data_IF_234882034916
#
_entry.id   IF_234882034916
#
_cell.length_a   1.000
_cell.length_b   1.000
_cell.length_c   1.000
_cell.angle_alpha   90.00
_cell.angle_beta   90.00
_cell.angle_gamma   90.00
#
_symmetry.space_group_name_H-M   'P 1'
#
loop_
_entity.id
_entity.type
_entity.pdbx_description
1 polymer ?
#
# COMPACT_ATOMS: atom_id res chain seq x y z
N UNK A 1 9.92 -38.94 7.69
CA UNK A 1 11.16 -37.88 7.85
C UNK A 1 10.50 -36.77 8.18
N UNK A 2 10.84 -36.36 9.73
CA UNK A 2 10.14 -34.99 10.39
C UNK A 2 10.51 -33.81 9.82
N UNK A 3 10.14 -33.57 8.86
CA UNK A 3 10.15 -32.01 7.86
C UNK A 3 10.23 -30.82 9.39
N UNK A 4 11.47 -30.58 9.30
CA UNK A 4 12.15 -29.68 10.35
C UNK A 4 11.57 -28.09 9.81
N UNK A 5 10.91 -27.31 10.08
CA UNK A 5 10.67 -25.77 9.98
C UNK A 5 11.58 -25.19 10.18
N UNK A 6 12.27 -23.99 9.59
CA UNK A 6 13.27 -22.62 10.11
C UNK A 6 12.71 -21.59 9.62
N UNK A 7 12.22 -21.09 10.48
CA UNK A 7 11.68 -19.34 10.67
C UNK A 7 12.44 -18.48 9.78
N UNK A 8 11.99 -17.84 9.30
CA UNK A 8 12.49 -16.75 8.20
C UNK A 8 13.15 -15.64 8.55
N UNK A 9 13.20 -15.35 9.81
CA UNK A 9 13.17 -14.11 10.82
C UNK A 9 14.52 -14.00 11.74
N UNK A 10 15.01 -15.43 12.29
CA UNK A 10 16.04 -15.58 13.51
C UNK A 10 16.40 -16.85 12.66
N UNK A 11 15.92 -17.98 11.57
CA UNK A 11 16.30 -19.15 11.32
C UNK A 11 16.95 -20.18 12.72
N UNK A 12 15.70 -20.16 13.63
CA UNK A 12 15.40 -21.01 14.20
C UNK A 12 14.55 -22.23 13.87
N UNK A 13 14.96 -23.76 13.57
CA UNK A 13 14.66 -24.70 13.43
C UNK A 13 13.18 -24.83 14.54
N UNK A 14 12.14 -25.20 14.10
CA UNK A 14 10.85 -25.71 15.41
C UNK A 14 10.29 -27.13 14.75
N UNK A 15 9.34 -27.68 15.76
CA UNK A 15 9.10 -28.76 15.47
C UNK A 15 7.82 -29.11 14.61
N UNK A 16 7.22 -27.81 13.98
CA UNK A 16 5.36 -28.19 13.16
C UNK A 16 5.57 -26.63 13.27
N UNK A 17 4.37 -26.91 12.83
CA UNK A 17 3.36 -25.86 12.38
C UNK A 17 3.08 -24.83 13.22
N UNK A 18 2.67 -25.65 14.56
CA UNK A 18 2.20 -24.58 15.98
C UNK A 18 2.85 -24.08 16.77
N UNK A 19 4.41 -24.83 16.73
CA UNK A 19 5.45 -24.48 17.38
C UNK A 19 6.17 -23.07 16.17
N UNK A 20 5.97 -23.03 15.21
CA UNK A 20 6.81 -22.08 14.18
C UNK A 20 5.66 -21.46 13.72
N UNK A 21 4.49 -21.09 14.38
CA UNK A 21 3.06 -19.94 14.24
C UNK A 21 3.61 -19.49 15.53
N UNK A 22 3.54 -19.68 16.99
CA UNK A 22 3.56 -19.23 18.02
C UNK A 22 5.01 -19.05 18.21
N UNK A 23 6.13 -19.21 17.56
CA UNK A 23 7.11 -18.48 17.50
C UNK A 23 7.41 -16.83 16.81
N UNK A 24 6.85 -17.03 15.60
CA UNK A 24 6.68 -16.15 14.96
C UNK A 24 5.91 -15.14 15.53
N UNK A 25 4.74 -15.58 16.06
CA UNK A 25 3.51 -14.16 17.15
C UNK A 25 4.45 -14.15 18.16
N UNK A 26 5.31 -15.07 19.19
CA UNK A 26 5.68 -14.38 20.37
C UNK A 26 7.21 -13.36 20.02
N UNK A 27 7.66 -13.82 18.94
CA UNK A 27 9.22 -13.54 18.51
C UNK A 27 9.25 -12.45 17.34
N UNK A 28 8.45 -12.22 16.76
CA UNK A 28 8.27 -11.78 15.22
C UNK A 28 7.04 -10.74 15.44
N UNK A 29 6.72 -10.27 16.35
CA UNK A 29 4.81 -9.96 15.71
C UNK A 29 5.35 -8.46 15.03
N UNK A 30 4.34 -8.57 13.84
CA UNK A 30 4.05 -7.96 13.40
C UNK A 30 3.03 -6.88 14.07
N UNK A 31 3.41 -5.95 14.58
CA UNK A 31 2.76 -4.69 15.55
C UNK A 31 1.57 -4.78 14.96
N UNK A 32 0.56 -5.11 14.82
CA UNK A 32 -1.00 -4.78 14.63
C UNK A 32 -1.96 -5.37 15.80
N UNK A 33 -1.78 -5.98 16.60
CA UNK A 33 -2.81 -6.65 17.81
C UNK A 33 -2.17 -5.90 18.72
N UNK A 34 -3.01 -5.23 19.89
CA UNK A 34 -2.96 -4.80 21.11
C UNK A 34 -3.39 -6.14 21.80
N UNK A 35 -2.02 -6.69 22.31
CA UNK A 35 -2.29 -7.74 23.86
C UNK A 35 -1.33 -7.43 25.01
N UNK A 36 -2.23 -7.13 25.60
CA UNK A 36 -2.21 -6.65 27.12
C UNK A 36 -1.31 -7.48 28.09
N UNK A 37 -0.06 -6.74 28.52
CA UNK A 37 0.09 -6.64 29.97
C UNK A 37 1.67 -5.94 30.59
N UNK A 38 1.00 -4.84 31.27
CA UNK A 38 1.72 -4.42 32.38
C UNK A 38 1.54 -3.15 32.62
N UNK A 39 0.65 -3.17 33.53
CA UNK A 39 -0.12 -2.22 34.31
C UNK A 39 0.38 -0.63 34.95
N UNK A 40 0.16 0.46 34.08
CA UNK A 40 0.47 1.82 34.90
C UNK A 40 -0.17 2.46 34.54
N UNK A 41 -1.20 3.29 35.34
CA UNK A 41 -2.18 3.45 35.06
C UNK A 41 -2.44 4.87 34.41
N UNK A 42 -2.91 4.20 33.01
CA UNK A 42 -3.26 5.19 31.93
C UNK A 42 -4.23 5.72 32.00
N UNK A 43 -4.81 6.99 32.05
CA UNK A 43 -6.14 7.55 32.11
C UNK A 43 -6.98 7.10 31.20
N UNK A 44 -7.73 6.74 30.81
CA UNK A 44 -8.87 6.28 29.87
C UNK A 44 -10.22 7.08 30.02
N UNK A 45 -10.57 7.88 28.68
CA UNK A 45 -11.62 8.83 28.78
C UNK A 45 -12.37 7.81 28.06
N UNK A 46 -14.19 7.76 28.10
CA UNK A 46 -15.40 7.59 26.99
C UNK A 46 -14.91 8.89 25.48
N UNK A 47 -15.26 8.53 24.73
CA UNK A 47 -15.42 9.60 23.50
C UNK A 47 -16.40 10.52 23.57
N UNK A 48 -16.01 11.91 24.07
CA UNK A 48 -17.78 12.59 24.81
C UNK A 48 -18.89 12.87 23.37
N UNK A 49 -18.62 12.05 22.11
CA UNK A 49 -19.41 11.76 20.87
C UNK A 49 -20.80 11.47 21.34
N UNK A 50 -21.72 11.87 21.26
CA UNK A 50 -23.01 11.36 21.98
C UNK A 50 -23.03 9.89 20.54
N UNK A 51 -23.62 8.87 20.82
CA UNK A 51 -23.49 7.53 19.85
C UNK A 51 -22.21 6.53 19.42
N UNK A 52 -20.74 7.55 19.67
CA UNK A 52 -19.22 6.83 19.31
C UNK A 52 -19.35 6.17 20.73
N UNK A 53 -19.15 6.04 21.82
CA UNK A 53 -18.67 4.97 22.83
C UNK A 53 -17.75 4.61 23.12
N UNK A 54 -16.82 4.76 22.41
CA UNK A 54 -15.43 4.49 22.19
C UNK A 54 -14.64 4.93 23.30
N UNK A 55 -13.41 3.77 24.30
CA UNK A 55 -12.44 4.16 25.33
C UNK A 55 -11.56 4.71 24.87
N UNK A 56 -10.82 5.75 24.67
CA UNK A 56 -9.45 6.23 23.93
C UNK A 56 -8.40 6.74 25.13
N UNK A 57 -7.26 6.11 24.79
CA UNK A 57 -6.42 7.32 26.65
C UNK A 57 -6.46 8.56 26.07
N UNK A 58 -6.48 9.69 26.63
CA UNK A 58 -6.97 11.18 26.73
C UNK A 58 -5.70 11.55 25.79
N UNK A 59 -4.67 10.69 25.89
CA UNK A 59 -3.63 11.75 24.52
C UNK A 59 -4.09 11.22 22.85
N UNK A 60 -4.93 10.01 22.68
CA UNK A 60 -5.36 9.85 21.59
C UNK A 60 -6.83 10.18 21.86
N UNK A 61 -7.36 10.88 22.71
CA UNK A 61 -8.84 11.76 22.52
C UNK A 61 -8.83 13.09 21.52
N UNK A 62 -7.96 13.69 21.40
CA UNK A 62 -7.74 14.57 20.43
C UNK A 62 -7.48 14.76 19.04
N UNK A 63 -7.00 12.99 18.67
CA UNK A 63 -6.37 12.72 17.11
C UNK A 63 -7.94 12.05 16.90
N UNK A 64 -8.88 11.19 17.86
CA UNK A 64 -9.91 10.33 17.60
C UNK A 64 -11.25 11.68 17.17
N UNK A 65 -11.20 12.41 18.26
CA UNK A 65 -12.54 13.71 17.79
C UNK A 65 -12.05 14.63 16.86
N UNK A 66 -10.98 14.56 16.79
CA UNK A 66 -10.42 15.41 15.24
C UNK A 66 -11.32 14.32 14.01
N UNK A 67 -11.27 12.80 14.17
CA UNK A 67 -11.80 12.21 12.87
C UNK A 67 -13.69 12.47 13.11
N UNK A 68 -14.17 12.29 14.08
CA UNK A 68 -15.79 12.66 14.08
C UNK A 68 -15.82 13.74 13.42
N UNK A 69 -15.13 14.94 13.22
CA UNK A 69 -15.59 16.19 12.55
C UNK A 69 -15.53 16.36 11.23
N UNK A 70 -14.53 15.34 11.45
CA UNK A 70 -14.43 15.40 9.29
C UNK A 70 -15.47 14.17 8.90
N UNK A 71 -15.46 13.00 9.77
CA UNK A 71 -16.98 12.84 9.19
C UNK A 71 -18.68 13.59 8.88
N UNK A 72 -18.76 14.20 10.12
CA UNK A 72 -19.94 14.84 9.89
C UNK A 72 -20.14 15.94 9.03
N UNK A 73 -18.99 16.04 8.65
CA UNK A 73 -17.97 17.34 6.70
C UNK A 73 -18.58 16.62 5.64
N UNK A 74 -18.38 15.00 5.96
CA UNK A 74 -18.90 14.41 4.69
C UNK A 74 -20.44 13.99 4.60
N UNK A 75 -21.51 14.29 5.53
CA UNK A 75 -23.04 13.86 5.91
C UNK A 75 -23.45 14.35 5.28
N UNK A 76 -23.32 15.70 4.91
CA UNK A 76 -24.42 16.98 4.84
C UNK A 76 -24.46 16.95 3.10
N UNK A 77 -25.11 16.00 2.69
CA UNK A 77 -25.49 16.05 0.77
C UNK A 77 -26.75 15.81 0.82
N UNK A 78 -28.00 16.86 0.48
CA UNK A 78 -28.85 17.15 0.02
C UNK A 78 -29.48 15.92 -0.91
N UNK A 79 -30.59 15.00 -0.39
CA UNK A 79 -31.61 14.45 -1.36
C UNK A 79 -32.38 14.65 -1.54
N UNK A 80 -32.79 15.66 -3.41
CA UNK A 80 -33.83 15.29 -3.70
C UNK A 80 -33.63 15.92 -5.06
N UNK A 81 -33.92 15.51 -6.47
CA UNK A 81 -34.37 15.72 -7.19
C UNK A 81 -34.54 14.59 -8.12
N UNK A 82 -35.72 14.39 -8.89
CA UNK A 82 -36.13 13.20 -9.18
C UNK A 82 -36.27 13.23 -10.66
N UNK A 83 -36.56 11.86 -11.40
CA UNK A 83 -37.56 11.75 -12.45
C UNK A 83 -37.00 12.50 -13.87
N UNK A 84 -37.36 11.60 -15.16
CA UNK A 84 -37.76 10.50 -15.88
C UNK A 84 -37.08 10.31 -16.74
N UNK A 85 -37.75 8.87 -17.34
CA UNK A 85 -37.87 8.49 -18.86
C UNK A 85 -36.71 8.11 -19.89
N UNK A 86 -36.46 6.92 -20.96
CA UNK A 86 -37.15 5.70 -21.37
C UNK A 86 -36.41 5.87 -22.42
N UNK A 87 -36.37 4.63 -23.06
CA UNK A 87 -36.07 4.40 -24.05
C UNK A 87 -34.89 3.12 -24.68
N UNK A 88 -35.82 1.90 -24.60
CA UNK A 88 -35.15 0.65 -25.33
C UNK A 88 -34.96 0.72 -26.76
N UNK A 89 -33.46 0.24 -26.91
CA UNK A 89 -32.89 -0.05 -28.33
C UNK A 89 -32.03 -1.15 -28.07
N UNK A 90 -31.92 -2.52 -28.73
CA UNK A 90 -31.17 -3.98 -29.32
C UNK A 90 -30.65 -3.44 -30.30
N UNK A 91 -29.30 -3.41 -30.85
CA UNK A 91 -29.00 -4.59 -31.91
C UNK A 91 -27.27 -4.12 -32.67
N UNK A 92 -26.56 -5.35 -32.62
CA UNK A 92 -25.61 -6.19 -33.39
C UNK A 92 -24.27 -5.11 -34.13
N UNK A 93 -23.49 -6.48 -33.39
CA UNK A 93 -21.71 -6.70 -34.19
C UNK A 93 -22.02 -6.08 -35.67
N UNK A 94 -20.82 -5.50 -35.89
CA UNK A 94 -20.13 -5.80 -37.30
C UNK A 94 -18.47 -5.57 -37.46
N UNK A 95 -17.97 -6.80 -36.78
CA UNK A 95 -16.30 -7.07 -36.92
C UNK A 95 -15.66 -6.45 -38.66
N UNK A 96 -14.80 -5.68 -38.71
CA UNK A 96 -14.37 -5.72 -39.69
C UNK A 96 -12.85 -5.36 -39.42
N UNK A 97 -12.08 -6.05 -40.07
CA UNK A 97 -10.44 -6.58 -40.02
C UNK A 97 -9.76 -5.42 -40.50
N UNK A 98 -8.60 -4.86 -40.59
CA UNK A 98 -7.87 -3.91 -41.39
C UNK A 98 -6.56 -3.89 -41.28
N UNK A 99 -5.86 -4.37 -41.89
CA UNK A 99 -4.36 -4.47 -41.55
C UNK A 99 -3.45 -3.50 -42.59
N UNK A 100 -2.79 -2.65 -41.99
CA UNK A 100 -1.78 -1.71 -43.04
C UNK A 100 -0.30 -1.45 -42.37
N UNK A 101 0.83 -1.99 -42.39
CA UNK A 101 1.69 -1.73 -42.53
C UNK A 101 2.71 -0.44 -42.53
N UNK A 102 3.60 -0.59 -41.63
CA UNK A 102 4.94 0.33 -41.63
C UNK A 102 5.68 0.94 -42.47
N UNK A 103 5.91 2.49 -42.31
CA UNK A 103 7.12 3.18 -42.51
C UNK A 103 7.32 4.34 -41.70
N UNK A 104 8.96 3.86 -41.61
CA UNK A 104 9.86 4.81 -41.16
C UNK A 104 10.30 6.38 -41.29
N UNK A 105 10.38 7.06 -40.06
CA UNK A 105 10.93 8.32 -40.69
C UNK A 105 11.66 8.65 -39.52
N UNK A 106 12.77 8.75 -39.17
CA UNK A 106 13.49 9.66 -38.61
C UNK A 106 13.82 11.04 -37.99
N UNK A 107 13.52 11.83 -37.21
CA UNK A 107 13.78 12.93 -36.68
C UNK A 107 14.07 13.12 -35.34
N UNK A 108 14.98 13.94 -34.81
CA UNK A 108 15.50 14.24 -33.65
C UNK A 108 14.61 14.66 -33.16
N UNK A 109 14.26 13.91 -31.77
CA UNK A 109 12.85 14.54 -30.95
C UNK A 109 13.81 14.27 -29.13
N UNK A 110 14.00 15.09 -28.68
CA UNK A 110 14.25 15.17 -26.96
C UNK A 110 14.27 14.17 -26.41
N UNK A 111 14.48 13.41 -25.71
CA UNK A 111 14.06 11.86 -25.11
C UNK A 111 13.20 12.20 -23.75
N UNK A 112 12.75 13.38 -23.70
CA UNK A 112 11.44 13.83 -22.66
C UNK A 112 10.22 13.76 -23.34
N UNK A 113 10.29 14.35 -24.79
CA UNK A 113 8.90 14.22 -25.68
C UNK A 113 8.48 12.98 -25.97
N UNK A 114 9.52 12.13 -26.27
CA UNK A 114 9.17 10.10 -26.73
C UNK A 114 8.58 9.59 -25.42
N UNK A 115 9.10 10.19 -23.98
CA UNK A 115 8.74 9.68 -22.83
C UNK A 115 7.65 9.80 -22.09
N UNK A 116 6.95 11.44 -22.78
CA UNK A 116 5.49 11.55 -22.60
C UNK A 116 4.66 11.16 -23.96
N UNK A 117 5.02 11.11 -24.72
CA UNK A 117 3.86 10.48 -25.94
C UNK A 117 4.10 8.70 -25.40
N UNK A 118 5.03 7.84 -25.23
CA UNK A 118 4.51 6.29 -24.29
C UNK A 118 3.95 6.81 -23.58
N UNK A 119 4.15 7.58 -22.21
CA UNK A 119 3.10 7.63 -21.03
C UNK A 119 1.66 8.06 -21.25
N UNK A 120 1.38 8.85 -22.20
CA UNK A 120 -0.03 8.69 -22.94
C UNK A 120 -0.65 7.87 -23.94
N UNK A 121 -0.11 7.29 -24.23
CA UNK A 121 -0.19 6.27 -25.22
C UNK A 121 -0.77 5.10 -23.85
N UNK A 122 0.26 4.54 -23.19
CA UNK A 122 -0.06 3.57 -21.92
C UNK A 122 -1.49 4.03 -21.41
N UNK A 123 -2.05 5.46 -20.78
CA UNK A 123 -3.17 6.03 -20.64
C UNK A 123 -4.55 5.81 -21.07
N UNK A 124 -4.32 5.62 -22.84
CA UNK A 124 -5.14 5.63 -23.96
C UNK A 124 -5.41 3.76 -24.19
N UNK A 125 -4.46 3.31 -23.75
CA UNK A 125 -4.49 1.49 -24.03
C UNK A 125 -5.03 0.93 -22.57
N UNK A 126 -5.58 1.82 -21.84
CA UNK A 126 -5.93 0.84 -20.32
C UNK A 126 -7.48 1.55 -20.36
N UNK A 127 -8.20 1.36 -21.00
CA UNK A 127 -9.73 1.72 -21.00
C UNK A 127 -10.43 1.84 -19.58
N UNK A 128 -10.17 2.72 -18.41
CA UNK A 128 -10.73 3.07 -17.15
C UNK A 128 -12.16 3.67 -17.79
N UNK A 129 -13.42 3.80 -17.33
CA UNK A 129 -14.20 4.22 -16.96
C UNK A 129 -13.92 5.65 -17.01
N UNK A 130 -14.00 7.04 -17.44
CA UNK A 130 -13.83 8.19 -16.69
C UNK A 130 -14.76 8.39 -15.83
N UNK A 131 -14.28 9.40 -14.63
CA UNK A 131 -15.10 9.60 -13.72
C UNK A 131 -15.55 10.81 -14.39
N UNK A 132 -17.61 10.76 -14.14
CA UNK A 132 -17.76 12.06 -14.26
C UNK A 132 -16.80 13.03 -13.54
N UNK A 133 -16.28 14.03 -14.38
CA UNK A 133 -16.24 15.71 -14.10
C UNK A 133 -17.23 15.96 -12.14
N UNK A 134 -16.14 15.40 -11.35
CA UNK A 134 -16.54 15.91 -10.14
C UNK A 134 -16.09 17.46 -10.10
N UNK A 135 -17.15 18.49 -9.89
CA UNK A 135 -16.85 19.86 -10.03
C UNK A 135 -15.89 20.18 -8.98
N UNK A 136 -14.66 20.80 -9.30
CA UNK A 136 -13.60 21.00 -8.51
C UNK A 136 -14.14 21.63 -7.60
N UNK A 137 -13.75 20.57 -6.36
CA UNK A 137 -13.98 20.88 -4.87
C UNK A 137 -12.54 21.18 -4.66
N UNK A 138 -12.22 23.04 -4.49
CA UNK A 138 -10.54 22.89 -5.16
C UNK A 138 -10.04 22.81 -3.99
N UNK A 139 -8.36 23.14 -4.47
CA UNK A 139 -7.24 23.64 -3.83
C UNK A 139 -6.61 23.00 -2.35
N UNK A 140 -7.63 22.06 -2.01
CA UNK A 140 -7.94 21.41 -0.17
C UNK A 140 -6.64 20.52 -0.13
N UNK A 141 -5.54 21.07 0.51
CA UNK A 141 -4.45 20.65 1.55
C UNK A 141 -5.52 19.13 2.58
N UNK A 142 -4.43 17.77 2.15
CA UNK A 142 -5.06 16.84 2.99
C UNK A 142 -4.64 17.13 4.13
N UNK A 143 -5.40 16.41 5.05
CA UNK A 143 -5.11 16.44 7.04
C UNK A 143 -4.68 15.45 7.36
N UNK A 144 -4.31 15.11 8.59
CA UNK A 144 -4.02 14.18 9.60
C UNK A 144 -4.34 12.86 9.47
N UNK A 145 -5.85 12.91 8.43
CA UNK A 145 -7.02 11.49 8.57
C UNK A 145 -6.14 10.60 7.04
N UNK A 146 -5.47 11.27 5.85
CA UNK A 146 -4.63 11.05 5.01
C UNK A 146 -2.89 10.88 4.95
N UNK A 147 -2.64 11.77 6.15
CA UNK A 147 -1.24 12.00 5.49
C UNK A 147 -0.73 11.62 6.65
N UNK A 148 -1.31 11.04 7.90
CA UNK A 148 -0.90 10.75 9.14
C UNK A 148 -0.08 12.14 10.04
N UNK A 149 0.01 11.55 11.36
CA UNK A 149 0.29 12.45 12.36
C UNK A 149 1.07 13.44 12.19
N UNK A 150 1.65 13.40 10.90
CA UNK A 150 3.40 14.42 10.40
C UNK A 150 2.23 15.15 9.05
N UNK A 151 0.92 15.26 9.01
CA UNK A 151 0.79 15.79 7.52
C UNK A 151 1.37 17.42 7.11
N UNK A 152 1.08 18.21 8.10
CA UNK A 152 1.86 19.49 8.11
C UNK A 152 3.58 20.08 8.40
N UNK A 153 4.05 18.54 8.58
CA UNK A 153 6.05 18.57 8.91
C UNK A 153 6.57 19.10 7.71
N UNK A 154 7.10 20.33 7.44
CA UNK A 154 7.71 20.75 6.74
C UNK A 154 9.23 19.92 6.39
N UNK A 155 9.69 19.47 7.62
CA UNK A 155 11.14 18.99 7.74
C UNK A 155 11.06 17.47 8.88
N UNK A 156 11.11 15.87 8.15
CA UNK A 156 11.45 15.70 9.59
C UNK A 156 13.10 15.60 10.51
N UNK A 157 13.25 15.63 11.62
CA UNK A 157 14.53 15.86 12.44
C UNK A 157 15.58 15.16 11.82
N UNK A 158 16.50 15.98 11.88
CA UNK A 158 17.94 14.63 11.90
C UNK A 158 18.27 14.01 12.00
N UNK A 159 18.06 13.64 13.64
CA UNK A 159 18.56 12.35 13.89
C UNK A 159 17.69 11.09 13.52
N UNK A 160 16.76 11.47 12.65
CA UNK A 160 15.46 10.51 11.79
C UNK A 160 15.85 10.21 10.76
N UNK A 161 16.63 11.29 9.74
CA UNK A 161 17.19 11.97 8.85
C UNK A 161 18.54 10.83 9.19
N UNK A 162 19.33 11.09 9.81
CA UNK A 162 20.60 10.24 10.26
C UNK A 162 20.38 8.58 10.35
N UNK A 163 19.00 8.02 11.06
CA UNK A 163 18.44 6.89 11.16
C UNK A 163 18.31 6.00 10.01
N UNK A 164 17.48 6.81 8.72
CA UNK A 164 17.11 6.16 7.98
C UNK A 164 18.26 6.13 7.12
N UNK A 165 19.35 6.86 6.90
CA UNK A 165 20.49 6.28 6.15
C UNK A 165 21.48 5.51 6.63
N UNK A 166 21.17 5.46 8.04
CA UNK A 166 22.40 4.52 8.62
C UNK A 166 21.70 3.14 8.84
N UNK A 167 20.43 2.97 8.85
CA UNK A 167 19.65 1.95 9.61
C UNK A 167 19.40 0.99 8.02
N UNK A 168 19.11 1.46 6.99
CA UNK A 168 19.05 1.06 5.88
C UNK A 168 17.74 0.45 5.73
N UNK A 169 17.60 -0.60 5.26
CA UNK A 169 16.45 -1.23 5.19
C UNK A 169 16.40 -2.92 6.10
N UNK A 170 15.94 -3.50 6.56
CA UNK A 170 15.73 -4.35 7.71
C UNK A 170 14.74 -5.39 6.66
N UNK A 171 15.17 -6.17 5.90
CA UNK A 171 14.84 -7.76 5.40
C UNK A 171 14.66 -8.42 5.47
N UNK A 172 13.91 -9.77 5.59
CA UNK A 172 13.93 -10.78 5.67
C UNK A 172 13.25 -11.69 4.81
N UNK A 173 14.27 -12.56 4.09
CA UNK A 173 13.61 -13.85 3.01
C UNK A 173 13.05 -14.66 3.33
N UNK A 174 12.81 -15.50 2.09
CA UNK A 174 11.75 -16.80 2.06
C UNK A 174 10.69 -17.05 3.04
N UNK A 175 10.07 -15.83 3.44
CA UNK A 175 8.87 -15.74 4.21
C UNK A 175 7.80 -16.72 3.20
N UNK A 176 7.57 -16.44 1.70
CA UNK A 176 6.68 -17.23 1.42
C UNK A 176 7.16 -17.99 0.94
N UNK A 177 8.30 -19.26 1.28
CA UNK A 177 8.60 -20.30 0.94
C UNK A 177 8.04 -21.17 2.54
N UNK A 178 8.03 -20.71 3.67
CA UNK A 178 7.66 -20.67 4.63
C UNK A 178 6.15 -20.76 4.71
N UNK A 179 5.88 -20.06 4.72
CA UNK A 179 4.05 -20.10 4.44
C UNK A 179 4.05 -20.78 3.61
N UNK A 180 4.55 -21.18 2.15
CA UNK A 180 3.92 -22.21 1.20
C UNK A 180 4.31 -23.90 2.77
N UNK A 181 4.87 -24.04 3.03
CA UNK A 181 5.21 -25.36 4.34
C UNK A 181 4.12 -25.23 4.57
N UNK A 182 3.58 -24.24 5.42
CA UNK A 182 2.96 -24.42 6.82
C UNK A 182 1.30 -24.18 6.17
N UNK A 183 0.94 -23.56 4.80
CA UNK A 183 -0.30 -24.21 4.48
C UNK A 183 -0.46 -25.37 3.62
N UNK A 184 0.46 -25.89 3.08
CA UNK A 184 0.36 -27.45 2.93
C UNK A 184 0.30 -28.19 3.98
N UNK A 185 0.54 -28.33 4.89
CA UNK A 185 0.69 -29.16 6.04
C UNK A 185 -0.79 -28.41 6.91
N UNK A 186 -1.06 -27.38 6.60
CA UNK A 186 -2.21 -26.91 7.44
C UNK A 186 -3.77 -28.03 7.25
N UNK A 187 -4.86 -28.34 7.97
CA UNK A 187 -5.83 -29.35 7.48
C UNK A 187 -6.93 -28.46 7.11
N UNK A 188 -6.78 -27.02 7.43
CA UNK A 188 -8.30 -26.25 7.29
C UNK A 188 -7.84 -25.43 5.34
N UNK A 189 -6.31 -25.40 5.22
CA UNK A 189 -6.21 -25.21 3.88
C UNK A 189 -7.03 -26.08 2.96
N UNK A 190 -7.86 -25.47 2.26
CA UNK A 190 -8.45 -26.36 1.00
C UNK A 190 -7.59 -26.07 -0.27
N UNK A 191 -7.93 -24.82 -0.44
CA UNK A 191 -6.52 -24.42 -1.44
C UNK A 191 -5.55 -23.16 -0.76
N UNK A 192 -4.82 -22.45 -1.43
CA UNK A 192 -3.89 -21.51 -1.32
C UNK A 192 -3.02 -21.07 -2.69
N UNK A 193 -2.75 -19.89 -2.70
CA UNK A 193 -1.83 -19.31 -3.88
C UNK A 193 -1.19 -18.20 -3.17
N UNK A 194 0.04 -18.07 -3.46
CA UNK A 194 0.72 -17.38 -3.01
C UNK A 194 1.89 -16.58 -4.02
N UNK A 195 2.33 -14.97 -3.89
CA UNK A 195 2.88 -14.03 -4.68
C UNK A 195 4.55 -14.86 -5.00
N UNK A 196 4.89 -14.85 -5.97
CA UNK A 196 6.37 -14.96 -6.34
C UNK A 196 7.46 -15.45 -4.88
N UNK A 197 7.74 -16.50 -5.11
CA UNK A 197 9.33 -16.59 -3.93
C UNK A 197 10.15 -15.77 -3.51
N UNK A 198 10.84 -14.77 -4.36
CA UNK A 198 11.32 -14.05 -4.73
C UNK A 198 11.37 -12.56 -3.98
N UNK A 199 9.69 -12.53 -3.29
CA UNK A 199 9.93 -11.03 -2.27
C UNK A 199 10.06 -11.04 -1.19
N UNK A 200 10.98 -10.07 -0.78
CA UNK A 200 11.06 -10.16 0.25
C UNK A 200 10.26 -9.55 1.33
N UNK A 201 10.32 -9.58 2.82
CA UNK A 201 9.84 -8.73 3.80
C UNK A 201 10.51 -8.14 4.16
N UNK A 202 9.98 -6.63 4.42
CA UNK A 202 10.96 -5.08 4.59
C UNK A 202 10.13 -4.54 5.84
N UNK A 203 10.53 -4.58 6.73
CA UNK A 203 10.29 -4.08 8.48
C UNK A 203 10.82 -2.57 8.59
N UNK A 204 9.62 -2.21 9.83
CA UNK A 204 10.23 -0.96 10.10
C UNK A 204 11.32 -0.81 11.00
N UNK A 205 11.91 0.13 11.21
CA UNK A 205 13.22 0.14 12.02
C UNK A 205 12.82 0.24 13.54
N UNK A 206 13.15 -0.51 14.34
CA UNK A 206 13.03 -0.30 15.59
C UNK A 206 12.85 0.86 16.67
N UNK A 207 13.55 2.02 15.74
CA UNK A 207 13.85 3.58 16.34
C UNK A 207 12.96 4.59 15.82
N UNK A 208 12.23 3.95 14.47
CA UNK A 208 11.78 4.77 13.25
C UNK A 208 9.84 5.54 14.00
N UNK A 209 9.60 4.95 15.40
CA UNK A 209 8.87 5.45 15.65
C UNK A 209 9.14 6.40 16.84
N UNK A 210 10.40 6.02 17.28
CA UNK A 210 10.63 6.49 19.01
C UNK A 210 11.03 7.79 18.78
N UNK A 211 10.39 8.85 19.41
CA UNK A 211 11.14 10.24 19.62
C UNK A 211 12.33 10.13 20.42
N UNK A 212 13.40 10.87 20.24
CA UNK A 212 14.01 11.00 21.54
C UNK A 212 13.55 11.12 22.79
N UNK A 213 14.19 10.73 23.96
CA UNK A 213 13.14 10.82 25.44
C UNK A 213 13.22 11.96 25.30
N UNK A 214 12.43 12.89 25.66
CA UNK A 214 12.32 14.53 26.36
C UNK A 214 12.34 13.99 27.77
N UNK A 215 13.11 14.68 28.89
CA UNK A 215 12.96 14.62 29.93
C UNK A 215 12.00 13.87 30.60
N UNK A 216 10.44 14.17 30.36
CA UNK A 216 9.29 14.38 30.99
C UNK A 216 7.96 13.74 30.14
N UNK A 217 8.51 12.71 29.42
CA UNK A 217 6.96 12.14 28.54
C UNK A 217 7.32 10.66 28.73
N UNK A 218 5.96 10.00 29.37
CA UNK A 218 5.51 8.93 29.92
C UNK A 218 6.16 7.93 28.64
N UNK A 219 7.02 6.71 28.90
CA UNK A 219 7.12 5.71 27.90
C UNK A 219 5.70 4.96 27.14
N UNK A 220 4.91 5.24 27.39
CA UNK A 220 3.43 4.37 26.98
C UNK A 220 2.50 4.93 26.19
N UNK A 221 2.89 6.59 25.57
CA UNK A 221 2.03 6.83 24.37
C UNK A 221 2.92 6.21 23.08
N UNK A 222 1.40 5.31 22.58
CA UNK A 222 1.61 4.53 21.33
C UNK A 222 2.43 5.11 19.89
N UNK A 223 3.78 5.62 20.18
CA UNK A 223 4.31 6.34 19.50
C UNK A 223 5.55 5.37 18.37
N UNK A 224 4.74 4.02 18.41
CA UNK A 224 5.41 3.25 17.36
C UNK A 224 4.63 2.74 15.94
N UNK A 225 3.62 3.32 15.59
CA UNK A 225 3.63 4.12 14.06
C UNK A 225 4.03 4.43 13.44
N UNK A 226 5.52 4.00 12.84
CA UNK A 226 6.14 5.29 11.50
C UNK A 226 5.51 5.00 10.44
N UNK A 227 5.38 6.53 10.21
CA UNK A 227 4.65 7.25 8.63
C UNK A 227 5.22 6.60 7.43
N UNK A 228 6.73 4.99 7.49
CA UNK A 228 7.17 4.60 6.05
C UNK A 228 5.96 4.00 5.60
N UNK A 229 5.19 3.28 6.16
CA UNK A 229 4.39 1.65 5.64
C UNK A 229 4.42 1.85 4.57
N UNK A 230 3.83 2.87 4.02
CA UNK A 230 3.77 2.88 2.16
C UNK A 230 5.10 2.66 1.34
N UNK A 231 5.90 2.81 1.91
CA UNK A 231 7.35 3.18 1.27
C UNK A 231 8.19 1.46 1.41
N UNK A 232 7.76 1.50 2.56
CA UNK A 232 8.09 -0.41 2.57
C UNK A 232 7.54 -1.22 1.97
N UNK A 233 6.21 -1.26 1.96
CA UNK A 233 5.26 -1.69 0.51
C UNK A 233 6.16 -1.23 -1.04
N UNK A 234 6.29 -0.19 -1.21
CA UNK A 234 6.84 -0.19 -1.88
C UNK A 234 8.38 -0.75 -2.10
N UNK A 235 9.18 -0.86 -1.17
CA UNK A 235 10.47 -1.95 -1.20
C UNK A 235 9.92 -3.28 -1.15
N UNK A 236 9.30 -3.52 -0.28
CA UNK A 236 8.69 -5.18 -1.03
C UNK A 236 8.30 -5.15 -2.13
N UNK A 237 6.95 -4.45 -3.21
CA UNK A 237 7.42 -4.31 -4.48
C UNK A 237 8.10 -4.75 -4.84
N UNK A 238 9.13 -3.71 -4.99
CA UNK A 238 10.88 -3.69 -5.93
C UNK A 238 11.60 -5.15 -4.88
N UNK A 239 11.69 -5.22 -4.12
CA UNK A 239 11.78 -6.97 -3.85
C UNK A 239 11.64 -7.74 -4.50
N UNK A 240 10.75 -8.14 -5.20
CA UNK A 240 9.98 -9.20 -6.28
C UNK A 240 10.89 -8.34 -7.61
N UNK A 241 10.93 -7.17 -7.98
CA UNK A 241 11.23 -6.73 -9.29
C UNK A 241 12.24 -7.07 -9.18
N UNK A 242 13.17 -7.33 -8.27
CA UNK A 242 14.91 -7.19 -8.46
C UNK A 242 15.33 -9.16 -8.13
N UNK A 243 14.14 -9.39 -7.68
CA UNK A 243 14.81 -11.20 -7.16
C UNK A 243 13.97 -12.04 -8.27
N UNK A 244 13.08 -11.48 -8.96
CA UNK A 244 12.03 -12.37 -10.19
C UNK A 244 13.13 -12.08 -11.76
N UNK A 245 13.75 -11.16 -11.73
CA UNK A 245 14.06 -10.24 -12.50
C UNK A 245 13.18 -9.94 -13.63
N UNK A 246 12.14 -9.43 -13.14
CA UNK A 246 10.73 -9.08 -14.02
C UNK A 246 11.28 -7.35 -13.91
N UNK A 247 10.25 -7.34 -15.35
CA UNK A 247 10.38 -5.79 -16.19
C UNK A 247 10.45 -4.35 -15.25
N UNK A 248 11.26 -3.53 -15.52
CA UNK A 248 11.52 -2.06 -14.60
C UNK A 248 12.97 -2.91 -13.54
N UNK A 249 13.30 -3.98 -13.44
CA UNK A 249 14.69 -3.81 -12.82
C UNK A 249 15.85 -3.13 -12.44
N UNK A 250 15.79 -2.38 -13.91
CA UNK A 250 17.02 -2.04 -14.11
C UNK A 250 17.01 -0.41 -13.72
N UNK A 251 15.58 0.22 -13.38
CA UNK A 251 14.91 1.56 -13.41
C UNK A 251 15.73 1.16 -11.47
N UNK A 252 15.79 0.20 -10.40
CA UNK A 252 16.28 0.18 -9.20
C UNK A 252 17.69 0.13 -8.94
N UNK A 253 18.21 -0.50 -10.26
CA UNK A 253 20.10 -1.00 -9.94
C UNK A 253 19.89 -1.94 -9.38
N UNK A 254 18.90 -2.99 -9.18
CA UNK A 254 19.07 -4.33 -8.46
C UNK A 254 19.32 -4.54 -6.81
N UNK A 255 18.77 -3.20 -6.47
CA UNK A 255 18.39 -2.84 -4.77
C UNK A 255 17.39 -2.64 -4.46
N UNK A 256 17.26 -2.09 -3.24
CA UNK A 256 16.08 -1.60 -2.66
C UNK A 256 16.55 0.30 -2.74
N UNK A 257 15.04 0.80 -3.36
CA UNK A 257 15.16 2.06 -2.95
C UNK A 257 15.23 2.64 -1.45
N UNK A 258 16.07 3.54 -0.80
CA UNK A 258 15.50 3.96 0.32
C UNK A 258 14.79 4.52 0.06
N UNK A 259 14.27 5.31 1.20
CA UNK A 259 12.65 6.41 1.81
C UNK A 259 13.01 7.22 0.81
N UNK A 260 14.12 7.89 1.22
CA UNK A 260 13.89 9.24 0.61
C UNK A 260 14.27 9.47 -1.44
N UNK A 261 14.76 8.14 -1.44
CA UNK A 261 14.55 7.91 -3.37
C UNK A 261 13.49 7.85 -3.51
N UNK A 262 12.74 6.66 -3.01
CA UNK A 262 11.22 6.76 -2.77
C UNK A 262 10.25 8.23 -2.97
N UNK A 263 10.96 8.92 -1.88
CA UNK A 263 10.02 10.65 -2.16
C UNK A 263 10.74 10.95 -3.42
N UNK A 264 11.78 11.18 -3.80
CA UNK A 264 12.04 11.59 -5.01
C UNK A 264 11.32 11.02 -6.08
N UNK A 265 11.36 9.88 -6.26
CA UNK A 265 10.52 9.57 -7.27
C UNK A 265 9.07 9.77 -8.02
N UNK A 266 8.18 10.00 -6.72
CA UNK A 266 6.60 10.00 -6.38
C UNK A 266 7.12 11.40 -6.52
N UNK A 267 8.04 12.25 -6.24
CA UNK A 267 7.72 13.79 -6.70
C UNK A 267 8.25 14.35 -8.01
N UNK A 268 9.17 13.49 -8.48
CA UNK A 268 9.31 13.46 -9.97
C UNK A 268 7.89 12.59 -10.76
N UNK A 269 7.55 11.89 -10.18
CA UNK A 269 6.61 11.63 -11.20
C UNK A 269 5.06 12.77 -11.13
N UNK A 270 5.11 13.71 -10.12
CA UNK A 270 4.12 14.86 -10.26
C UNK A 270 4.61 16.07 -11.31
N UNK A 271 5.86 15.89 -11.41
CA UNK A 271 6.63 17.34 -11.93
C UNK A 271 6.52 16.65 -13.45
N UNK A 272 6.25 15.26 -13.77
CA UNK A 272 6.51 14.60 -15.30
C UNK A 272 4.61 14.93 -15.45
N UNK A 273 3.56 15.20 -14.32
CA UNK A 273 2.62 15.19 -14.74
C UNK A 273 1.10 14.07 -14.30
N UNK A 274 2.42 12.96 -13.90
CA UNK A 274 1.33 11.95 -13.23
C UNK A 274 0.94 12.13 -11.88
N UNK A 275 -0.31 12.26 -11.50
CA UNK A 275 -0.88 12.40 -10.50
C UNK A 275 0.04 13.84 -9.54
N UNK A 276 -0.30 14.57 -10.71
CA UNK A 276 0.60 16.04 -10.07
C UNK A 276 -0.48 16.47 -9.27
N UNK A 277 -1.73 16.26 -8.63
CA UNK A 277 -2.47 16.94 -7.68
C UNK A 277 -2.17 16.66 -6.46
N UNK A 278 -1.31 15.28 -6.15
CA UNK A 278 -0.73 14.66 -5.17
C UNK A 278 0.32 15.92 -4.04
N UNK A 279 1.40 16.46 -5.22
CA UNK A 279 2.04 17.48 -4.95
C UNK A 279 1.26 18.95 -4.02
N UNK A 280 -0.18 19.15 -4.42
CA UNK A 280 -0.97 20.02 -3.61
C UNK A 280 -1.56 19.46 -2.73
N UNK A 281 -2.09 18.43 -2.72
CA UNK A 281 -2.62 17.93 -1.74
C UNK A 281 -2.11 17.46 -0.68
N UNK A 282 -0.88 17.19 -0.62
CA UNK A 282 0.04 16.93 0.26
C UNK A 282 1.59 17.95 0.47
N UNK A 283 1.18 18.95 -0.43
CA UNK A 283 2.27 20.00 0.15
C UNK A 283 3.92 19.81 -0.35
N UNK A 284 3.99 18.27 -0.81
CA UNK A 284 5.11 17.71 -1.17
C UNK A 284 5.70 17.16 0.10
N UNK A 285 6.50 15.84 -0.16
CA UNK A 285 6.58 14.69 1.14
C UNK A 285 7.95 14.44 1.33
N UNK A 286 8.86 15.05 0.22
CA UNK A 286 10.24 14.97 0.43
C UNK A 286 10.87 15.71 1.79
N UNK A 287 11.99 14.40 2.81
CA UNK A 287 12.31 15.07 3.79
C UNK A 287 11.17 15.36 5.09
N UNK A 288 10.25 14.39 4.82
CA UNK A 288 8.99 14.56 5.48
C UNK A 288 8.72 13.04 6.02
N UNK A 289 7.98 13.17 7.32
CA UNK A 289 7.44 11.79 7.60
C UNK A 289 5.80 11.52 7.01
N UNK A 290 5.28 12.25 5.80
CA UNK A 290 4.07 11.84 5.49
C UNK A 290 3.67 10.66 4.84
N UNK A 291 2.80 10.10 5.37
CA UNK A 291 1.79 8.88 4.67
C UNK A 291 1.68 8.85 3.01
N UNK A 292 2.30 7.57 2.39
CA UNK A 292 2.05 7.96 0.99
C UNK A 292 0.55 7.01 0.90
N UNK A 293 0.40 6.72 -0.14
CA UNK A 293 -0.95 5.49 -0.47
C UNK A 293 -0.91 5.20 -2.03
N UNK A 294 -1.59 4.41 -2.19
CA UNK A 294 -1.78 3.62 -3.69
C UNK A 294 -1.62 4.76 -4.58
N UNK A 295 -1.97 6.23 -4.62
CA UNK A 295 -2.33 7.19 -5.53
C UNK A 295 -0.59 7.50 -5.61
N UNK A 296 0.24 7.91 -4.89
CA UNK A 296 2.19 7.71 -4.66
C UNK A 296 2.50 6.86 -5.51
N UNK A 297 2.30 5.36 -4.94
CA UNK A 297 2.49 4.33 -5.18
C UNK A 297 2.52 4.36 -6.86
N UNK A 298 1.43 4.29 -7.57
CA UNK A 298 0.89 4.17 -8.74
C UNK A 298 2.28 5.26 -9.49
N UNK A 299 2.26 6.45 -9.32
CA UNK A 299 2.88 7.71 -9.64
C UNK A 299 4.24 6.71 -9.85
N UNK A 300 4.59 6.66 -8.83
CA UNK A 300 6.37 6.01 -9.02
C UNK A 300 6.63 5.04 -10.14
N UNK A 301 5.48 4.26 -9.77
CA UNK A 301 5.65 3.01 -10.72
C UNK A 301 5.39 3.25 -12.67
N UNK A 302 4.37 4.19 -12.63
CA UNK A 302 4.23 4.63 -13.84
C UNK A 302 5.09 5.64 -14.32
N UNK A 303 5.92 6.25 -13.40
CA UNK A 303 6.92 7.27 -13.86
C UNK A 303 8.04 6.64 -14.11
N UNK A 304 8.03 5.50 -13.78
CA UNK A 304 9.34 4.40 -13.95
C UNK A 304 9.47 3.69 -15.35
N UNK A 305 8.25 3.64 -15.81
CA UNK A 305 7.36 3.14 -16.83
C UNK A 305 7.13 1.70 -16.90
N UNK A 306 6.70 1.07 -15.26
CA UNK A 306 6.16 -0.25 -14.82
C UNK A 306 4.98 -0.35 -15.04
N UNK A 307 4.24 -1.22 -15.37
CA UNK A 307 2.63 -1.47 -15.57
C UNK A 307 1.67 -1.47 -14.23
N UNK A 308 1.28 -0.98 -14.28
CA UNK A 308 0.48 -1.09 -12.61
C UNK A 308 -0.74 -0.37 -12.82
N UNK A 309 -1.89 -1.02 -11.98
CA UNK A 309 -3.10 -0.75 -12.12
C UNK A 309 -4.10 -0.50 -10.56
N UNK A 310 -4.30 0.59 -10.57
CA UNK A 310 -4.97 0.99 -9.56
C UNK A 310 -6.44 0.69 -9.32
N UNK A 311 -7.26 0.01 -8.19
CA UNK A 311 -8.83 -0.57 -7.81
C UNK A 311 -8.33 -0.37 -6.75
N UNK A 312 -9.74 0.44 -6.65
CA UNK A 312 -9.97 0.99 -5.06
C UNK A 312 -12.26 0.26 -4.92
N UNK A 313 -11.98 -0.10 -3.99
CA UNK A 313 -13.58 -1.23 -3.40
C UNK A 313 -13.77 -0.40 -2.24
N UNK A 314 -14.86 0.30 -2.87
CA UNK A 314 -16.24 1.23 -2.23
C UNK A 314 -17.48 0.31 -2.19
N UNK A 315 -18.34 0.25 -0.88
CA UNK A 315 -19.53 -0.33 -1.26
C UNK A 315 -20.39 0.31 -0.18
N UNK A 316 -21.92 0.68 -0.27
CA UNK A 316 -22.31 1.01 1.11
C UNK A 316 -22.66 0.05 1.68
N UNK A 317 -22.85 -1.31 1.51
CA UNK A 317 -23.25 -2.11 2.29
C UNK A 317 -21.82 -2.73 3.21
N UNK A 318 -22.09 -2.99 4.44
CA UNK A 318 -20.64 -3.27 5.47
C UNK A 318 -20.59 -5.00 4.33
N UNK A 319 -19.38 -5.23 4.79
CA UNK A 319 -18.89 -6.07 3.92
C UNK A 319 -18.94 -6.60 2.52
N UNK A 320 -19.17 -6.27 1.91
CA UNK A 320 -19.16 -6.48 0.45
C UNK A 320 -18.26 -5.64 -0.26
N UNK A 321 -17.92 -4.48 0.42
CA UNK A 321 -16.46 -4.31 -0.46
C UNK A 321 -15.33 -4.83 -0.45
N UNK A 322 -14.97 -5.92 1.23
CA UNK A 322 -13.99 -6.94 1.80
C UNK A 322 -14.31 -7.73 0.83
N UNK A 323 -15.81 -8.11 0.17
CA UNK A 323 -15.96 -9.06 -0.73
C UNK A 323 -15.61 -9.18 -1.76
N UNK A 324 -15.90 -8.05 -2.04
CA UNK A 324 -15.03 -8.12 -4.40
C UNK A 324 -13.56 -7.84 -3.69
N UNK A 325 -12.80 -7.18 -2.81
CA UNK A 325 -11.66 -7.21 -2.82
C UNK A 325 -11.13 -8.82 -2.82
N UNK A 326 -11.57 -9.41 -1.74
CA UNK A 326 -11.60 -11.37 -1.68
C UNK A 326 -11.10 -11.62 -2.75
N UNK A 327 -12.36 -11.69 -3.69
CA UNK A 327 -12.36 -12.14 -4.65
C UNK A 327 -11.22 -11.60 -6.13
N UNK A 328 -11.21 -10.30 -5.78
CA UNK A 328 -10.69 -10.06 -6.79
C UNK A 328 -8.81 -10.39 -6.85
N UNK A 329 -8.65 -10.71 -5.16
CA UNK A 329 -7.01 -11.01 -5.27
C UNK A 329 -7.01 -12.34 -5.36
N UNK A 330 -7.69 -13.24 -5.04
CA UNK A 330 -8.21 -14.74 -5.38
C UNK A 330 -7.99 -14.79 -7.06
N UNK A 331 -8.81 -14.07 -7.80
CA UNK A 331 -8.58 -14.17 -8.99
C UNK A 331 -7.15 -13.46 -9.92
N UNK A 332 -6.60 -12.61 -9.36
CA UNK A 332 -5.29 -11.96 -9.69
C UNK A 332 -4.19 -12.90 -9.34
N UNK A 333 -4.35 -13.93 -8.20
CA UNK A 333 -3.18 -14.96 -8.44
C UNK A 333 -3.50 -16.52 -9.18
N UNK A 334 -4.60 -16.54 -9.13
CA UNK A 334 -5.59 -17.51 -10.42
C UNK A 334 -4.81 -17.51 -11.45
N UNK A 335 -5.28 -16.05 -11.82
CA UNK A 335 -4.37 -15.79 -13.39
C UNK A 335 -2.89 -16.19 -13.66
N UNK A 336 -2.21 -16.14 -12.47
CA UNK A 336 -0.87 -16.38 -12.89
C UNK A 336 -0.35 -17.67 -12.54
N UNK A 337 -1.31 -19.00 -12.88
CA UNK A 337 -1.11 -20.28 -12.84
C UNK A 337 -0.83 -20.78 -14.52
N UNK A 338 0.40 -21.67 -14.27
CA UNK A 338 0.86 -22.56 -15.84
C UNK A 338 0.40 -23.59 -15.61
N UNK A 339 -0.35 -24.50 -14.39
CA UNK A 339 -0.33 -25.70 -14.45
C UNK A 339 -1.58 -26.20 -13.61
N UNK A 340 -2.42 -27.05 -13.34
CA UNK A 340 -3.36 -27.27 -12.72
C UNK A 340 -2.64 -27.32 -11.34
N UNK A 341 -4.00 -26.99 -10.26
CA UNK A 341 -3.49 -26.11 -9.30
C UNK A 341 -3.49 -27.42 -8.13
N UNK A 342 -2.29 -27.22 -7.62
CA UNK A 342 -1.44 -27.79 -6.45
C UNK A 342 -2.26 -27.41 -5.22
N UNK A 343 -2.24 -27.73 -4.18
CA UNK A 343 -3.03 -27.60 -3.11
C UNK A 343 -2.75 -26.27 -2.36
N UNK A 344 -1.39 -25.76 -2.32
CA UNK A 344 -0.41 -24.66 -2.40
C UNK A 344 0.32 -24.17 -3.73
N UNK A 345 -0.03 -23.39 -4.39
CA UNK A 345 0.44 -22.75 -5.74
C UNK A 345 0.86 -21.36 -5.26
N UNK A 346 2.74 -21.47 -5.36
CA UNK A 346 3.43 -20.26 -5.61
C UNK A 346 3.40 -19.69 -7.12
N UNK A 347 3.06 -18.95 -6.95
CA UNK A 347 2.69 -18.40 -8.29
C UNK A 347 3.61 -17.25 -9.26
N UNK A 348 4.17 -17.08 -10.26
CA UNK A 348 4.93 -16.05 -10.92
C UNK A 348 4.62 -14.57 -10.84
N UNK A 349 3.32 -14.29 -10.05
CA UNK A 349 3.26 -12.58 -10.03
C UNK A 349 4.09 -12.07 -8.87
N UNK A 350 3.66 -10.82 -8.91
CA UNK A 350 4.14 -9.51 -7.78
C UNK A 350 3.11 -10.27 -6.57
N UNK A 351 3.26 -9.27 -5.28
CA UNK A 351 2.66 -8.86 -4.51
C UNK A 351 1.65 -7.96 -4.62
N UNK A 352 0.91 -7.57 -3.56
CA UNK A 352 0.14 -6.71 -3.86
C UNK A 352 0.17 -5.43 -3.23
N UNK A 353 0.37 -4.13 -3.89
CA UNK A 353 0.08 -3.34 -2.73
C UNK A 353 -1.55 -2.57 -2.29
N UNK A 354 -1.49 -3.09 -0.50
CA UNK A 354 -3.11 -3.03 -0.24
C UNK A 354 -2.70 -1.66 0.34
N UNK A 355 -4.11 -0.85 0.21
CA UNK A 355 -4.46 0.12 1.33
C UNK A 355 -5.42 0.54 1.65
N UNK A 356 -5.54 0.37 3.31
CA UNK A 356 -6.83 0.86 3.73
C UNK A 356 -6.51 1.82 4.45
N UNK A 357 -7.94 2.61 5.02
CA UNK A 357 -7.51 3.68 6.05
C UNK A 357 -6.91 3.53 7.07
N UNK A 358 -5.50 4.65 7.05
CA UNK A 358 -4.52 3.95 8.11
C UNK A 358 -5.51 4.62 9.80
N UNK A 359 -5.44 4.07 10.92
CA UNK A 359 -6.21 4.14 11.60
C UNK A 359 -4.82 4.94 12.95
#
# INVERSE_FOLDING_TARGET
>A
MTNTMICPFCGIAGGGEYEMLTHMESFHPEEDQASSSQAAQEQYAECPIEGCGEVLSIAEMDYHVDLHVEEQRQGVGDPSENQTADGTASSRMTTEVGAVSSSSHAGSGSAGDTQRAVIQQWGQLLSMPQPKEKVATGDKRLGKAELGKYAHEQTMPDWLVSLLHKGGEVTSDGVINVLEQLLRQSRSTEYAYLCHPAVQHVSKLKKEGSQTPLPSVPAHIDIRRGGFCGYRNIQMMVSYINGANAYGRDQFRGRLPTIFEIQEYIENAWDMGINAQGRVETGGIKGTRKYIGTPEAQALFVSLQIPCTAQGFKDAEPGRSEAKLMYAVEQYFKHGMQSPPAKVTCTELPPIYFQHAGT
#
